data_IF_986011196783
#
_entry.id   IF_986011196783
#
_cell.length_a   1.000
_cell.length_b   1.000
_cell.length_c   1.000
_cell.angle_alpha   90.00
_cell.angle_beta   90.00
_cell.angle_gamma   90.00
#
_symmetry.space_group_name_H-M   'P 1'
#
loop_
_entity.id
_entity.type
_entity.pdbx_description
1 polymer ?
#
# COMPACT_ATOMS: atom_id res chain seq x y z
N UNK A 1 3.04 22.67 61.67
CA UNK A 1 3.67 21.15 61.52
C UNK A 1 3.74 20.26 62.40
N UNK A 2 2.81 19.35 62.15
CA UNK A 2 2.92 18.17 63.25
C UNK A 2 4.57 17.68 63.10
N UNK A 3 5.23 17.37 63.80
CA UNK A 3 6.61 16.56 63.63
C UNK A 3 6.28 15.15 64.72
N UNK A 4 6.45 13.70 63.89
CA UNK A 4 5.92 12.44 64.78
C UNK A 4 7.44 11.77 64.20
N UNK A 5 8.09 11.77 65.68
CA UNK A 5 9.40 11.39 65.81
C UNK A 5 9.47 9.63 66.17
N UNK A 6 9.69 9.05 65.07
CA UNK A 6 10.02 7.25 65.18
C UNK A 6 10.95 7.05 65.54
N UNK A 7 11.24 5.88 66.50
CA UNK A 7 12.45 5.16 67.38
C UNK A 7 12.41 4.19 66.40
N UNK A 8 13.97 4.00 65.88
CA UNK A 8 14.61 2.29 65.56
C UNK A 8 15.92 2.52 65.59
N UNK A 9 16.72 1.29 66.06
CA UNK A 9 17.78 1.29 66.51
C UNK A 9 19.23 2.02 65.84
N UNK A 10 19.02 2.77 64.24
CA UNK A 10 19.87 3.75 64.10
C UNK A 10 19.76 5.17 64.50
N UNK A 11 18.88 5.25 64.97
CA UNK A 11 18.85 6.59 65.96
C UNK A 11 17.32 7.16 64.95
N UNK A 12 17.20 8.63 65.76
CA UNK A 12 16.04 9.02 65.53
C UNK A 12 15.91 10.03 64.05
N UNK A 13 14.87 9.05 62.99
CA UNK A 13 14.45 10.23 61.82
C UNK A 13 13.18 11.16 61.78
N UNK A 14 13.26 11.81 61.93
CA UNK A 14 12.32 13.33 61.55
C UNK A 14 11.45 12.32 60.37
N UNK A 15 10.72 12.23 60.32
CA UNK A 15 9.46 12.34 58.82
C UNK A 15 8.86 13.36 58.73
N UNK A 16 8.92 14.27 57.96
CA UNK A 16 8.35 15.33 57.46
C UNK A 16 6.95 15.02 56.94
N UNK A 17 6.22 14.48 57.45
CA UNK A 17 4.84 13.61 56.82
C UNK A 17 4.10 14.67 55.47
N UNK A 18 4.24 15.85 55.83
CA UNK A 18 4.18 16.49 54.51
C UNK A 18 4.97 16.31 53.15
N UNK A 19 5.80 16.11 52.81
CA UNK A 19 6.24 16.10 52.10
C UNK A 19 6.64 14.55 51.55
N UNK A 20 6.34 13.43 52.22
CA UNK A 20 6.35 12.40 52.45
C UNK A 20 4.67 11.44 51.88
N UNK A 21 3.98 12.53 52.32
CA UNK A 21 2.44 12.62 51.57
C UNK A 21 2.71 12.83 49.94
N UNK A 22 3.45 13.98 49.78
CA UNK A 22 3.08 14.50 48.31
C UNK A 22 4.04 13.59 47.45
N UNK A 23 5.04 13.06 48.16
CA UNK A 23 5.88 11.85 47.33
C UNK A 23 5.19 10.62 46.83
N UNK A 24 4.25 10.20 48.15
CA UNK A 24 2.90 9.35 48.05
C UNK A 24 2.37 9.24 46.52
N UNK A 25 1.42 10.35 46.83
CA UNK A 25 0.76 10.72 46.10
C UNK A 25 1.50 10.85 44.59
N UNK A 26 2.64 11.73 44.49
CA UNK A 26 2.90 11.43 43.28
C UNK A 26 3.17 10.17 42.30
N UNK A 27 3.87 8.76 43.44
CA UNK A 27 4.17 7.65 42.83
C UNK A 27 3.10 7.30 42.63
N UNK A 28 2.26 7.33 43.38
CA UNK A 28 0.65 6.30 43.40
C UNK A 28 0.13 7.19 41.68
N UNK A 29 0.12 8.22 41.14
CA UNK A 29 -0.61 8.82 40.16
C UNK A 29 0.72 8.33 38.85
N UNK A 30 1.89 8.67 38.95
CA UNK A 30 2.79 8.09 38.30
C UNK A 30 2.63 6.54 37.46
N UNK A 31 2.10 5.76 39.00
CA UNK A 31 1.84 4.25 38.62
C UNK A 31 0.32 3.77 37.56
N UNK A 32 -0.48 5.08 38.38
CA UNK A 32 -1.74 5.37 37.40
C UNK A 32 -1.42 5.24 36.04
N UNK A 33 -0.91 6.34 35.53
CA UNK A 33 -0.39 6.86 34.61
C UNK A 33 0.40 5.81 33.53
N UNK A 34 1.66 5.03 34.27
CA UNK A 34 1.99 3.96 33.54
C UNK A 34 1.18 3.03 33.23
N UNK A 35 0.57 2.33 34.28
CA UNK A 35 -0.79 1.20 33.71
C UNK A 35 -1.39 1.86 32.78
N UNK A 36 -2.09 2.77 32.40
CA UNK A 36 -3.11 3.77 31.33
C UNK A 36 -2.19 3.42 29.58
N UNK A 37 -1.06 3.91 30.03
CA UNK A 37 0.20 3.49 29.01
C UNK A 37 0.46 1.68 28.52
N UNK A 38 0.55 1.29 29.56
CA UNK A 38 0.87 0.10 29.54
C UNK A 38 -0.50 -0.91 28.80
N UNK A 39 -1.91 -0.37 28.97
CA UNK A 39 -3.20 -1.07 28.35
C UNK A 39 -3.10 0.06 27.30
N UNK A 40 -2.91 1.16 26.86
CA UNK A 40 -3.47 1.60 25.74
C UNK A 40 -1.91 0.97 24.11
N UNK A 41 -0.94 1.03 24.72
CA UNK A 41 0.08 1.15 23.84
C UNK A 41 0.09 -0.47 23.42
N UNK A 42 -0.25 -1.57 23.78
CA UNK A 42 -0.79 -2.98 22.98
C UNK A 42 -1.97 -2.82 22.26
N UNK A 43 -2.75 -2.31 22.51
CA UNK A 43 -3.70 -1.91 21.18
C UNK A 43 -3.65 -1.58 20.11
N UNK A 44 -3.16 0.02 20.18
CA UNK A 44 -2.39 0.98 18.93
C UNK A 44 -1.37 -0.16 18.73
N UNK A 45 -0.71 -0.66 18.96
CA UNK A 45 0.09 -1.75 18.10
C UNK A 45 -0.21 -2.54 17.58
N UNK A 46 -1.39 -3.38 17.94
CA UNK A 46 -1.57 -4.61 18.00
C UNK A 46 -2.74 -3.88 16.71
N UNK A 47 -4.08 -2.78 16.66
CA UNK A 47 -3.99 -1.96 15.80
C UNK A 47 -3.20 -2.00 14.42
N UNK A 48 -2.33 -1.44 14.65
CA UNK A 48 -1.10 -1.20 13.09
C UNK A 48 -0.78 -2.56 12.93
N UNK A 49 -0.22 -3.06 13.63
CA UNK A 49 0.15 -4.75 13.31
C UNK A 49 -0.89 -5.68 12.69
N UNK A 50 -2.01 -5.62 13.01
CA UNK A 50 -3.25 -6.19 12.17
C UNK A 50 -3.50 -5.88 10.78
N UNK A 51 -3.63 -3.99 10.45
CA UNK A 51 -3.85 -3.67 9.07
C UNK A 51 -2.53 -3.41 8.70
N UNK A 52 -1.55 -3.36 8.68
CA UNK A 52 0.07 -3.19 8.52
C UNK A 52 0.80 -4.96 8.64
N UNK A 53 1.77 -5.09 7.42
CA UNK A 53 2.43 -6.13 7.25
C UNK A 53 2.21 -7.14 6.23
N UNK A 54 3.03 -7.92 5.86
CA UNK A 54 2.86 -9.04 4.83
C UNK A 54 2.05 -9.75 4.31
N UNK A 55 1.39 -10.22 5.62
CA UNK A 55 0.49 -10.97 6.01
C UNK A 55 -0.92 -10.69 5.21
N UNK A 56 -0.82 -9.34 6.11
CA UNK A 56 -2.36 -8.32 5.47
C UNK A 56 -2.29 -7.84 4.37
N UNK A 57 -1.42 -7.72 3.76
CA UNK A 57 -1.03 -7.11 2.08
C UNK A 57 -1.33 -8.26 0.88
N UNK A 58 -0.51 -9.73 1.82
CA UNK A 58 -0.50 -10.64 0.73
C UNK A 58 -2.32 -10.92 0.54
N UNK A 59 -3.22 -11.19 1.71
CA UNK A 59 -4.55 -11.07 1.67
C UNK A 59 -5.29 -10.69 1.27
N UNK A 60 -5.00 -9.01 1.17
CA UNK A 60 -5.79 -7.86 0.19
C UNK A 60 -5.36 -8.13 -1.47
N UNK A 61 -3.89 -8.89 -1.69
CA UNK A 61 -3.68 -9.02 -3.04
C UNK A 61 -4.48 -10.26 -3.61
N UNK A 62 -4.50 -11.67 -2.83
CA UNK A 62 -4.57 -12.49 -3.12
C UNK A 62 -6.86 -12.10 -3.42
N UNK A 63 -6.97 -12.04 -2.71
CA UNK A 63 -8.72 -11.30 -2.80
C UNK A 63 -9.21 -10.84 -4.40
N UNK A 64 -8.35 -9.54 -4.28
CA UNK A 64 -8.48 -8.43 -5.34
C UNK A 64 -7.98 -9.66 -6.56
N UNK A 65 -6.94 -10.38 -6.58
CA UNK A 65 -6.38 -11.32 -8.35
C UNK A 65 -7.79 -12.16 -8.09
N UNK A 66 -8.22 -12.85 -7.21
CA UNK A 66 -9.59 -13.51 -7.56
C UNK A 66 -10.46 -12.97 -7.46
N UNK A 67 -11.18 -11.81 -7.00
CA UNK A 67 -12.17 -11.03 -7.82
C UNK A 67 -12.10 -10.34 -9.02
N UNK A 68 -10.60 -10.18 -9.48
CA UNK A 68 -10.01 -9.79 -10.97
C UNK A 68 -10.48 -8.52 -10.81
N UNK A 69 -10.17 -7.70 -9.46
CA UNK A 69 -10.00 -5.84 -9.41
C UNK A 69 -8.41 -5.78 -9.64
N UNK A 70 -8.20 -5.86 -11.14
CA UNK A 70 -6.33 -5.72 -11.24
C UNK A 70 -5.90 -4.24 -10.82
N UNK A 71 -7.03 -2.84 -11.24
CA UNK A 71 -6.68 -1.96 -11.25
C UNK A 71 -6.65 -1.47 -9.42
N UNK A 72 -7.75 -2.18 -8.14
CA UNK A 72 -7.12 -1.98 -6.82
C UNK A 72 -6.05 -3.37 -6.69
N UNK A 73 -5.77 -4.38 -7.20
CA UNK A 73 -4.35 -4.92 -7.16
C UNK A 73 -3.05 -3.92 -7.29
N UNK A 74 -2.92 -3.46 -8.41
CA UNK A 74 -2.63 -2.60 -8.55
C UNK A 74 -1.84 -1.15 -8.17
N UNK A 75 -2.57 -0.56 -7.48
CA UNK A 75 -3.02 0.46 -6.06
C UNK A 75 -2.18 -0.17 -5.41
N UNK A 76 -2.78 -1.46 -4.78
CA UNK A 76 -2.14 -1.76 -3.71
C UNK A 76 -0.90 -2.16 -3.32
N UNK A 77 -0.47 -3.29 -4.44
CA UNK A 77 1.13 -3.45 -4.71
C UNK A 77 1.88 -2.03 -4.84
N UNK A 78 1.55 -1.18 -5.86
CA UNK A 78 2.23 0.11 -5.74
C UNK A 78 2.93 0.90 -4.63
N UNK A 79 1.20 1.22 -3.87
CA UNK A 79 1.07 2.11 -2.98
C UNK A 79 2.08 1.66 -1.49
N UNK A 80 1.79 -0.09 -1.07
CA UNK A 80 2.80 -0.58 -0.38
C UNK A 80 4.52 -0.97 -0.54
N UNK A 81 5.00 -0.55 -1.79
CA UNK A 81 5.93 -0.77 -2.34
C UNK A 81 6.41 -2.75 -2.50
N UNK A 82 5.46 -3.24 -2.69
CA UNK A 82 5.58 -4.59 -2.86
C UNK A 82 5.99 -5.46 -3.75
N UNK A 83 7.17 -5.44 -4.35
CA UNK A 83 7.79 -5.58 -5.46
C UNK A 83 8.63 -7.25 -5.42
N UNK A 84 8.62 -7.32 -4.01
CA UNK A 84 9.30 -9.01 -3.61
C UNK A 84 8.63 -10.07 -4.27
N UNK A 85 9.46 -11.55 -4.79
CA UNK A 85 9.32 -12.19 -5.33
C UNK A 85 7.78 -13.10 -4.61
N UNK A 86 7.03 -12.95 -3.30
CA UNK A 86 5.87 -13.21 -3.01
C UNK A 86 4.83 -12.31 -3.88
N UNK A 87 5.31 -11.27 -4.18
CA UNK A 87 3.87 -10.45 -4.92
C UNK A 87 4.22 -10.66 -6.76
N UNK A 88 5.31 -11.66 -6.74
CA UNK A 88 5.47 -11.57 -8.53
C UNK A 88 4.51 -11.93 -8.31
N UNK A 89 3.40 -13.29 -9.04
CA UNK A 89 2.19 -13.25 -9.67
C UNK A 89 1.15 -12.25 -9.79
N UNK A 90 0.86 -11.33 -8.57
CA UNK A 90 0.50 -10.45 -8.72
C UNK A 90 0.88 -9.45 -9.96
N UNK A 91 2.07 -9.20 -9.70
CA UNK A 91 2.36 -8.01 -10.74
C UNK A 91 2.39 -8.38 -12.05
N UNK A 92 2.32 -9.64 -12.63
CA UNK A 92 2.39 -10.09 -13.43
C UNK A 92 1.30 -10.31 -14.12
N UNK A 93 0.10 -10.40 -13.66
CA UNK A 93 -1.40 -10.60 -14.22
C UNK A 93 -1.73 -9.00 -14.31
N UNK A 94 -1.11 -8.04 -13.49
CA UNK A 94 -2.07 -6.57 -13.33
C UNK A 94 -0.74 -5.98 -14.49
N UNK A 95 0.09 -6.11 -14.97
CA UNK A 95 0.68 -5.72 -15.90
C UNK A 95 0.43 -6.37 -17.27
N UNK A 96 -0.05 -7.64 -17.38
CA UNK A 96 -0.69 -8.17 -18.57
C UNK A 96 -1.93 -7.22 -19.04
N UNK A 97 -2.84 -7.39 -17.68
CA UNK A 97 -3.69 -6.93 -17.74
C UNK A 97 -3.75 -4.98 -18.73
N UNK A 98 -2.86 -4.08 -17.44
CA UNK A 98 -2.37 -2.91 -18.13
C UNK A 98 -2.25 -2.81 -19.63
N UNK A 99 -1.55 -3.79 -20.35
CA UNK A 99 -0.98 -4.01 -21.67
C UNK A 99 -2.47 -4.74 -22.50
N UNK A 100 -3.07 -5.21 -22.15
CA UNK A 100 -4.71 -5.25 -22.55
C UNK A 100 -5.67 -4.62 -22.77
N UNK A 101 -5.80 -3.67 -21.69
CA UNK A 101 -6.34 -2.14 -21.34
C UNK A 101 -5.94 -1.26 -22.06
N UNK A 102 -4.79 -1.06 -22.49
CA UNK A 102 -4.06 0.08 -23.84
C UNK A 102 -4.66 -0.34 -25.44
N UNK A 103 -4.23 -2.25 -25.34
CA UNK A 103 -4.79 -2.38 -26.75
C UNK A 103 -6.56 -2.29 -26.91
N UNK A 104 -7.32 -2.71 -25.41
CA UNK A 104 -8.70 -2.46 -26.05
C UNK A 104 -9.33 -0.70 -26.58
N UNK A 105 -8.20 -0.09 -25.59
CA UNK A 105 -8.71 1.87 -25.72
C UNK A 105 -8.43 2.48 -27.30
N UNK A 106 -6.95 1.62 -27.64
CA UNK A 106 -6.44 1.84 -28.93
C UNK A 106 -7.10 1.21 -29.85
N UNK A 107 -8.02 0.17 -30.36
CA UNK A 107 -9.51 -0.86 -30.88
C UNK A 107 -9.76 -0.05 -30.92
N UNK A 108 -10.72 0.80 -29.69
CA UNK A 108 -11.71 0.88 -29.53
C UNK A 108 -11.92 2.70 -30.33
N UNK A 109 -10.72 3.39 -30.30
CA UNK A 109 -10.10 4.40 -30.65
C UNK A 109 -10.87 4.07 -32.74
N UNK A 110 -10.11 3.20 -33.17
CA UNK A 110 -9.36 2.96 -34.41
C UNK A 110 -11.27 2.86 -35.17
N UNK A 111 -11.97 1.73 -34.25
CA UNK A 111 -13.54 1.54 -34.55
C UNK A 111 -14.15 2.52 -34.95
N UNK A 112 -14.15 3.93 -33.93
CA UNK A 112 -14.40 5.24 -33.98
C UNK A 112 -13.97 6.15 -34.68
N UNK A 113 -12.84 5.73 -35.87
CA UNK A 113 -12.51 6.25 -37.00
C UNK A 113 -11.14 7.58 -36.60
N UNK A 114 -10.54 7.01 -35.23
CA UNK A 114 -9.27 7.85 -34.77
C UNK A 114 -8.34 7.48 -35.12
N UNK A 115 -7.60 8.11 -36.07
CA UNK A 115 -6.29 7.60 -37.35
C UNK A 115 -5.02 8.31 -36.07
N UNK A 116 -4.82 9.33 -35.73
CA UNK A 116 -4.27 10.15 -35.34
C UNK A 116 -4.53 10.95 -33.84
N UNK A 117 -3.67 10.82 -33.07
CA UNK A 117 -4.10 11.45 -31.60
C UNK A 117 -2.77 12.84 -31.40
N UNK A 118 -3.34 13.96 -31.02
CA UNK A 118 -2.45 14.60 -30.52
C UNK A 118 -2.33 14.73 -29.09
N UNK A 119 -1.46 14.70 -27.99
CA UNK A 119 -1.61 14.95 -26.90
C UNK A 119 -0.99 16.30 -26.70
N UNK A 120 -1.84 17.47 -26.35
CA UNK A 120 -1.98 18.88 -25.94
C UNK A 120 -1.26 18.51 -24.40
N UNK A 121 -0.25 18.71 -23.68
CA UNK A 121 0.25 18.81 -22.76
C UNK A 121 -0.19 19.94 -22.09
N UNK A 122 -1.11 20.20 -21.04
CA UNK A 122 -1.72 21.14 -20.53
C UNK A 122 0.02 22.50 -20.25
N UNK A 123 -0.83 23.97 -20.77
CA UNK A 123 0.45 25.30 -20.87
C UNK A 123 1.01 25.21 -19.15
N UNK A 124 0.54 25.05 -18.08
CA UNK A 124 1.22 24.41 -16.78
C UNK A 124 1.81 23.95 -16.45
N UNK A 125 2.39 22.56 -17.25
CA UNK A 125 3.28 21.73 -16.69
C UNK A 125 4.79 22.14 -18.09
N UNK A 126 4.22 22.94 -19.07
CA UNK A 126 5.28 23.32 -19.79
C UNK A 126 7.15 23.39 -18.91
N UNK A 127 7.11 23.98 -17.88
CA UNK A 127 8.42 24.10 -17.23
C UNK A 127 8.84 22.89 -16.59
N UNK A 128 8.43 21.87 -16.85
CA UNK A 128 8.94 20.18 -16.46
C UNK A 128 9.55 19.80 -17.77
N UNK A 129 8.92 20.08 -18.85
CA UNK A 129 9.19 18.96 -19.97
C UNK A 129 9.05 19.76 -21.11
N UNK A 130 9.86 20.41 -21.97
CA UNK A 130 9.73 21.22 -23.10
C UNK A 130 8.69 20.62 -23.82
N UNK A 131 8.04 21.25 -24.75
CA UNK A 131 6.43 21.10 -25.50
C UNK A 131 6.76 19.99 -26.14
N UNK A 132 6.68 18.56 -26.03
CA UNK A 132 6.72 17.30 -26.55
C UNK A 132 4.82 17.41 -27.03
N UNK A 133 4.47 17.41 -28.22
CA UNK A 133 3.42 17.33 -29.14
C UNK A 133 4.11 15.84 -29.15
N UNK A 134 3.62 14.67 -28.53
CA UNK A 134 3.36 13.09 -28.91
C UNK A 134 2.42 13.24 -29.93
N UNK A 135 2.42 13.08 -31.08
CA UNK A 135 1.69 12.57 -32.23
C UNK A 135 2.08 11.24 -32.39
N UNK A 136 1.06 10.16 -32.54
CA UNK A 136 1.22 8.86 -32.72
C UNK A 136 -0.18 8.01 -33.44
N UNK A 137 -0.08 7.03 -34.55
CA UNK A 137 -0.37 6.54 -34.67
C UNK A 137 -0.83 5.50 -34.26
N UNK A 138 -2.42 5.81 -33.89
CA UNK A 138 -3.35 4.74 -33.58
C UNK A 138 -3.25 2.83 -34.05
N UNK A 139 -3.27 3.10 -34.73
CA UNK A 139 -3.23 1.57 -35.55
C UNK A 139 -1.48 0.74 -35.09
N UNK A 140 -0.46 1.60 -35.38
CA UNK A 140 0.56 1.32 -34.51
C UNK A 140 0.84 0.84 -32.95
N UNK A 141 0.01 1.48 -32.62
CA UNK A 141 0.06 1.44 -31.22
C UNK A 141 -1.27 0.68 -30.88
N UNK A 142 -2.34 0.43 -31.62
CA UNK A 142 -2.79 -0.88 -31.40
C UNK A 142 -2.38 -2.18 -31.37
N UNK A 143 -1.45 -2.38 -32.46
CA UNK A 143 -0.58 -3.14 -33.14
C UNK A 143 0.46 -4.03 -32.04
N UNK A 144 0.82 -2.95 -31.26
CA UNK A 144 2.13 -2.62 -30.28
C UNK A 144 1.69 -3.22 -29.15
N UNK A 145 0.69 -2.87 -28.41
CA UNK A 145 -0.06 -3.43 -27.31
C UNK A 145 -0.87 -5.04 -27.59
N UNK A 146 -1.70 -4.85 -28.84
CA UNK A 146 -1.53 -6.70 -28.78
C UNK A 146 -0.55 -7.95 -28.94
N UNK A 147 0.44 -7.13 -29.51
CA UNK A 147 1.66 -8.08 -30.22
C UNK A 147 2.11 -8.11 -28.01
N UNK A 148 2.36 -7.23 -27.30
CA UNK A 148 2.55 -7.34 -25.36
C UNK A 148 1.72 -8.16 -25.12
N UNK A 149 0.35 -8.01 -25.14
CA UNK A 149 -0.59 -9.04 -24.96
C UNK A 149 -0.05 -10.45 -24.64
N UNK A 150 0.10 -10.81 -26.35
CA UNK A 150 -0.26 -12.33 -26.77
C UNK A 150 1.50 -12.36 -26.14
N UNK A 151 2.70 -11.68 -25.75
CA UNK A 151 3.79 -11.67 -25.72
C UNK A 151 3.89 -11.96 -23.70
N UNK A 152 2.88 -11.44 -23.27
CA UNK A 152 2.77 -11.53 -21.80
C UNK A 152 2.32 -13.00 -21.61
N UNK A 153 1.34 -13.15 -22.17
CA UNK A 153 0.64 -14.69 -21.89
C UNK A 153 2.11 -15.65 -22.32
N UNK A 154 2.54 -15.80 -23.73
CA UNK A 154 3.62 -16.42 -23.99
C UNK A 154 4.81 -16.65 -22.85
N UNK A 155 4.92 -15.97 -22.38
CA UNK A 155 6.24 -15.69 -21.34
C UNK A 155 5.40 -16.04 -19.78
N UNK A 156 4.03 -16.08 -19.50
CA UNK A 156 3.43 -16.70 -18.08
C UNK A 156 4.53 -17.17 -17.52
N UNK A 157 4.93 -16.89 -15.98
CA UNK A 157 6.17 -17.20 -15.25
C UNK A 157 5.18 -18.27 -13.91
N UNK A 158 3.47 -17.50 -13.77
CA UNK A 158 3.21 -18.33 -12.76
C UNK A 158 2.03 -19.13 -13.43
N UNK A 159 2.13 -20.49 -13.39
CA UNK A 159 1.22 -21.73 -13.82
C UNK A 159 -0.15 -21.04 -13.40
N UNK A 160 -0.23 -20.12 -12.07
CA UNK A 160 -1.99 -19.78 -11.94
C UNK A 160 -2.70 -18.85 -12.46
N UNK A 161 -1.68 -17.95 -13.48
CA UNK A 161 -1.78 -16.65 -14.33
C UNK A 161 -2.67 -17.02 -15.60
N UNK A 162 -1.69 -18.51 -15.93
CA UNK A 162 -2.30 -19.04 -17.60
C UNK A 162 -3.39 -19.05 -17.81
N UNK A 163 -4.67 -19.29 -17.07
CA UNK A 163 -6.15 -19.03 -17.20
C UNK A 163 -6.43 -17.50 -17.71
N UNK A 164 -5.99 -17.07 -17.22
CA UNK A 164 -6.27 -15.26 -17.36
C UNK A 164 -5.57 -14.79 -18.15
N UNK A 165 -4.73 -15.19 -18.78
CA UNK A 165 -3.68 -14.92 -19.60
C UNK A 165 -4.86 -15.65 -21.27
N UNK A 166 -4.99 -16.92 -21.20
CA UNK A 166 -5.51 -17.55 -21.82
C UNK A 166 -6.92 -16.53 -22.31
N UNK A 167 -7.85 -16.31 -21.02
CA UNK A 167 -9.10 -15.78 -21.24
C UNK A 167 -9.01 -14.05 -21.76
N UNK A 168 -7.69 -13.24 -21.64
CA UNK A 168 -7.73 -11.91 -21.83
C UNK A 168 -6.98 -11.94 -23.46
N UNK A 169 -6.55 -13.19 -23.88
CA UNK A 169 -6.04 -13.60 -25.61
C UNK A 169 -6.95 -13.56 -26.14
N UNK A 170 -8.51 -14.59 -25.73
CA UNK A 170 -9.22 -15.32 -26.55
C UNK A 170 -10.39 -13.55 -26.83
N UNK A 171 -9.53 -12.35 -26.17
CA UNK A 171 -10.46 -11.28 -27.34
C UNK A 171 -9.51 -10.59 -27.83
N UNK A 172 -8.04 -11.44 -28.60
CA UNK A 172 -7.74 -10.51 -29.31
C UNK A 172 -7.78 -11.23 -30.27
N UNK A 173 -8.56 -10.42 -31.62
CA UNK A 173 -8.56 -10.86 -32.78
C UNK A 173 -7.21 -10.49 -33.52
#
# INVERSE_FOLDING_TARGET
>A
MKRIKFHDESGQYEVHIIPFIFKTIFCVFGLIIMIGIAIELPSSIRYDLKYSGKEYNLTNCERDYINRKYDQLYSTLYIYDLYDDTYGKYWEIVKGYQDYCMYVNYKNMLEQGTEQVQLDIPENEEKYRGVIQVEFDVSQMCEKYRKKVLQDAADCQYPENERYFEEITAHIN
#
